data_IF_270034545879
#
_entry.id   IF_270034545879
#
_cell.length_a   1.000
_cell.length_b   1.000
_cell.length_c   1.000
_cell.angle_alpha   90.00
_cell.angle_beta   90.00
_cell.angle_gamma   90.00
#
_symmetry.space_group_name_H-M   'P 1'
#
loop_
_entity.id
_entity.type
_entity.pdbx_description
1 polymer ?
#
# COMPACT_ATOMS: atom_id res chain seq x y z
N UNK A 1 0.00 -18.36 2.46
CA UNK A 1 1.51 -19.11 2.03
C UNK A 1 2.58 -17.91 1.60
N UNK A 2 3.40 -17.64 2.62
CA UNK A 2 5.03 -17.47 1.98
C UNK A 2 5.50 -18.22 1.41
N UNK A 3 6.31 -17.62 0.11
CA UNK A 3 7.11 -18.18 -0.43
C UNK A 3 8.22 -18.68 0.10
N UNK A 4 8.94 -19.10 1.07
CA UNK A 4 9.85 -19.38 1.97
C UNK A 4 10.34 -20.68 1.06
N UNK A 5 11.71 -20.63 0.49
CA UNK A 5 11.76 -22.19 0.25
C UNK A 5 13.18 -22.01 1.04
N UNK A 6 13.11 -23.39 2.29
CA UNK A 6 14.07 -23.68 2.63
C UNK A 6 15.22 -23.29 2.57
N UNK A 7 16.50 -22.40 2.63
CA UNK A 7 17.59 -22.47 2.07
C UNK A 7 18.22 -23.62 2.94
N UNK A 8 19.42 -23.83 2.48
CA UNK A 8 19.99 -25.48 2.36
C UNK A 8 21.03 -24.66 3.86
N UNK A 9 21.12 -23.72 4.27
CA UNK A 9 21.51 -23.22 5.72
C UNK A 9 20.69 -22.82 6.90
N UNK A 10 18.95 -23.41 6.89
CA UNK A 10 17.90 -22.78 7.95
C UNK A 10 18.12 -21.81 7.81
N UNK A 11 17.95 -20.75 7.10
CA UNK A 11 17.66 -19.58 6.90
C UNK A 11 16.38 -19.02 6.02
N UNK A 12 15.64 -18.41 6.73
CA UNK A 12 14.15 -18.24 5.69
C UNK A 12 14.82 -17.71 4.52
N UNK A 13 15.27 -18.02 3.36
CA UNK A 13 15.12 -16.62 2.42
C UNK A 13 14.13 -16.44 1.61
N UNK A 14 14.13 -15.33 0.95
CA UNK A 14 12.93 -14.68 0.99
C UNK A 14 12.70 -14.24 -0.76
N UNK A 15 12.68 -15.40 -1.06
CA UNK A 15 12.20 -15.32 -2.94
C UNK A 15 11.20 -14.72 -3.71
N UNK A 16 12.03 -13.84 -4.54
CA UNK A 16 10.90 -12.88 -5.87
C UNK A 16 9.59 -14.43 -6.60
N UNK A 17 8.73 -14.09 -6.49
CA UNK A 17 7.88 -15.22 -6.81
C UNK A 17 7.90 -15.33 -8.61
N UNK A 18 8.31 -14.64 -8.89
CA UNK A 18 8.37 -13.99 -10.53
C UNK A 18 9.44 -14.53 -11.47
N UNK A 19 10.81 -14.51 -10.36
CA UNK A 19 12.37 -14.78 -10.95
C UNK A 19 12.92 -15.25 -10.79
N UNK A 20 12.32 -15.88 -9.49
CA UNK A 20 12.65 -16.84 -8.23
C UNK A 20 14.26 -16.91 -7.42
N UNK A 21 14.77 -15.34 -8.31
CA UNK A 21 15.61 -14.88 -7.10
C UNK A 21 15.50 -14.39 -5.99
N UNK A 22 16.61 -14.76 -4.85
CA UNK A 22 16.33 -14.13 -3.76
C UNK A 22 17.14 -13.49 -3.21
N UNK A 23 16.36 -12.20 -1.82
CA UNK A 23 16.90 -11.01 -1.42
C UNK A 23 18.13 -10.40 -2.13
N UNK A 24 19.42 -11.20 -1.72
CA UNK A 24 20.40 -11.05 -1.96
C UNK A 24 20.41 -10.63 -3.47
N UNK A 25 19.96 -11.24 -4.40
CA UNK A 25 20.33 -11.38 -5.85
C UNK A 25 19.78 -10.22 -6.62
N UNK A 26 19.08 -9.39 -5.82
CA UNK A 26 18.09 -8.54 -6.57
C UNK A 26 17.86 -6.95 -5.35
N UNK A 27 18.08 -6.02 -6.11
CA UNK A 27 18.52 -4.25 -5.31
C UNK A 27 17.08 -3.71 -4.76
N UNK A 28 16.09 -4.35 -4.80
CA UNK A 28 15.01 -4.13 -3.82
C UNK A 28 13.76 -5.69 -4.19
N UNK A 29 13.34 -6.05 -3.11
CA UNK A 29 12.28 -7.07 -3.13
C UNK A 29 11.29 -6.92 -1.91
N UNK A 30 10.01 -6.67 -2.58
CA UNK A 30 8.87 -6.04 -1.61
C UNK A 30 8.34 -7.75 -1.45
N UNK A 31 7.79 -7.39 0.09
CA UNK A 31 7.37 -8.46 0.58
C UNK A 31 5.29 -7.98 0.66
N UNK A 32 4.54 -8.93 0.39
CA UNK A 32 3.07 -9.29 0.48
C UNK A 32 2.43 -10.30 1.23
N UNK A 33 1.55 -9.81 1.67
CA UNK A 33 0.77 -11.33 2.35
C UNK A 33 0.72 -12.35 1.27
N UNK A 34 1.66 -13.17 0.94
CA UNK A 34 1.76 -14.16 0.52
C UNK A 34 2.42 -14.26 -0.76
N UNK A 35 3.10 -13.38 -1.32
CA UNK A 35 3.58 -13.39 -2.60
C UNK A 35 4.71 -12.17 -2.49
N UNK A 36 6.13 -12.38 -3.10
CA UNK A 36 7.14 -11.56 -3.02
C UNK A 36 7.16 -11.27 -4.31
N UNK A 37 8.00 -9.52 -4.33
CA UNK A 37 8.04 -9.14 -6.08
C UNK A 37 8.93 -8.63 -6.00
N UNK A 38 10.13 -8.63 -7.07
CA UNK A 38 11.28 -7.80 -7.09
C UNK A 38 11.25 -6.42 -7.95
N UNK A 39 12.46 -5.43 -7.94
CA UNK A 39 11.81 -4.44 -9.01
C UNK A 39 11.78 -4.66 -10.14
N UNK A 40 12.79 -5.33 -10.72
CA UNK A 40 12.68 -5.57 -12.43
C UNK A 40 12.33 -6.43 -12.64
N UNK A 41 10.98 -7.23 -11.97
CA UNK A 41 9.55 -8.13 -12.46
C UNK A 41 8.95 -6.89 -12.61
N UNK A 42 8.63 -5.66 -11.82
CA UNK A 42 7.78 -4.75 -12.03
C UNK A 42 7.66 -4.02 -13.00
N UNK A 43 9.04 -3.84 -12.98
CA UNK A 43 9.36 -2.94 -14.66
C UNK A 43 8.73 -3.56 -15.96
N UNK A 44 9.20 -5.47 -15.88
CA UNK A 44 8.51 -6.19 -16.95
C UNK A 44 7.39 -5.98 -17.16
N UNK A 45 6.76 -6.41 -15.67
CA UNK A 45 5.59 -6.01 -15.77
C UNK A 45 4.86 -4.96 -16.37
N UNK A 46 5.26 -4.24 -16.07
CA UNK A 46 4.77 -2.47 -16.56
C UNK A 46 4.58 -2.22 -18.08
N UNK A 47 6.03 -2.71 -18.63
CA UNK A 47 6.43 -2.57 -19.88
C UNK A 47 5.48 -3.58 -20.50
N UNK A 48 5.36 -5.14 -20.31
CA UNK A 48 4.07 -5.32 -21.01
C UNK A 48 3.10 -5.18 -20.60
N UNK A 49 2.38 -4.42 -19.46
CA UNK A 49 0.94 -3.87 -19.35
C UNK A 49 0.79 -2.58 -20.05
N UNK A 50 1.51 -1.77 -19.88
CA UNK A 50 1.39 -0.58 -20.89
C UNK A 50 1.85 -0.22 -22.13
N UNK A 51 2.53 -1.54 -22.93
CA UNK A 51 2.75 -1.69 -24.37
C UNK A 51 2.03 -0.20 -25.16
N UNK A 52 0.62 -0.20 -25.04
CA UNK A 52 -0.43 -0.01 -25.98
C UNK A 52 -0.74 1.52 -25.62
N UNK A 53 0.33 2.02 -24.61
CA UNK A 53 0.24 3.70 -24.68
C UNK A 53 -1.04 3.98 -23.52
N UNK A 54 -1.54 3.22 -22.77
CA UNK A 54 -2.97 3.91 -21.46
C UNK A 54 -1.90 3.80 -20.44
N UNK A 55 -0.32 4.22 -20.50
CA UNK A 55 -0.23 4.21 -19.13
C UNK A 55 -0.38 5.27 -18.21
N UNK A 56 -1.29 4.85 -16.98
CA UNK A 56 -2.34 5.39 -16.32
C UNK A 56 -1.03 7.18 -15.51
N UNK A 57 -1.69 8.09 -15.65
CA UNK A 57 -1.27 9.32 -15.06
C UNK A 57 -1.00 8.96 -13.84
N UNK A 58 0.25 9.47 -13.14
CA UNK A 58 0.97 9.37 -11.65
C UNK A 58 -0.09 9.96 -11.36
N UNK A 59 -0.58 9.25 -10.06
CA UNK A 59 -0.99 9.59 -8.79
C UNK A 59 -0.92 11.08 -8.43
N UNK A 60 -1.65 12.20 -9.28
CA UNK A 60 -1.02 13.73 -8.70
C UNK A 60 -1.13 13.68 -6.98
N UNK A 61 0.23 14.13 -6.74
CA UNK A 61 0.18 14.38 -4.93
C UNK A 61 -0.32 15.33 -5.01
N UNK A 62 -1.59 15.99 -4.97
CA UNK A 62 -2.22 16.78 -4.79
C UNK A 62 -2.32 16.93 -2.70
N UNK A 63 -2.07 18.49 -2.67
CA UNK A 63 -1.91 18.80 -0.97
C UNK A 63 -3.49 18.89 -0.63
N UNK A 64 -4.39 18.30 -1.11
CA UNK A 64 -5.79 18.25 -0.93
C UNK A 64 -6.06 17.29 0.59
N UNK A 65 -5.33 16.66 1.31
CA UNK A 65 -5.99 15.99 2.12
C UNK A 65 -6.03 16.78 3.52
N UNK A 66 -5.58 18.50 3.47
CA UNK A 66 -5.51 19.14 4.36
C UNK A 66 -7.10 20.14 4.34
N UNK A 67 -7.55 19.89 3.30
CA UNK A 67 -8.79 21.04 3.61
C UNK A 67 -9.98 20.43 4.13
N UNK A 68 -10.12 19.06 4.05
CA UNK A 68 -11.30 18.23 4.53
C UNK A 68 -11.30 18.04 5.98
N UNK A 69 -10.41 18.35 6.96
CA UNK A 69 -10.57 18.55 8.54
C UNK A 69 -11.39 19.52 9.29
N UNK A 70 -11.21 21.15 8.09
CA UNK A 70 -11.56 22.02 8.87
C UNK A 70 -12.88 22.95 8.61
N UNK A 71 -13.75 22.23 8.43
CA UNK A 71 -14.89 22.39 7.71
C UNK A 71 -16.12 21.47 8.54
N UNK A 72 -16.59 21.88 9.67
CA UNK A 72 -17.17 21.04 10.48
C UNK A 72 -17.48 21.24 11.98
N UNK A 73 -17.55 23.03 12.58
CA UNK A 73 -18.14 23.01 13.97
C UNK A 73 -18.19 24.25 13.94
N UNK A 74 -20.02 24.62 13.30
CA UNK A 74 -19.99 25.99 13.51
C UNK A 74 -21.34 25.84 14.53
N UNK A 75 -21.23 25.71 16.11
CA UNK A 75 -21.64 26.31 16.97
C UNK A 75 -23.55 25.49 17.07
N UNK A 76 -23.73 24.30 17.19
CA UNK A 76 -24.57 24.15 17.88
C UNK A 76 -24.08 23.27 19.10
N UNK A 77 -24.02 23.55 20.71
CA UNK A 77 -23.84 22.95 21.52
C UNK A 77 -25.17 21.86 21.66
N UNK A 78 -24.69 20.39 21.85
CA UNK A 78 -25.11 19.28 21.50
C UNK A 78 -26.21 19.08 23.77
N UNK A 79 -26.31 20.09 24.30
CA UNK A 79 -26.35 20.03 25.76
C UNK A 79 -27.68 21.07 26.21
N UNK A 80 -28.41 22.06 25.14
CA UNK A 80 -29.33 22.63 25.09
C UNK A 80 -30.51 21.80 25.14
N UNK A 81 -30.53 20.67 24.58
CA UNK A 81 -31.91 19.88 25.13
C UNK A 81 -31.83 19.10 25.67
N UNK A 82 -31.66 19.59 26.97
CA UNK A 82 -32.06 18.18 28.44
C UNK A 82 -32.42 19.45 29.32
N UNK A 83 -33.45 19.63 29.26
CA UNK A 83 -34.52 20.42 29.76
C UNK A 83 -35.13 19.05 30.84
N UNK A 84 -34.84 18.65 31.86
CA UNK A 84 -34.53 17.93 33.31
C UNK A 84 -35.44 18.62 34.26
N UNK A 85 -36.54 19.27 33.56
CA UNK A 85 -37.72 19.93 34.52
C UNK A 85 -38.14 18.94 35.60
N UNK A 86 -37.14 18.63 36.66
CA UNK A 86 -38.02 18.33 37.73
C UNK A 86 -38.87 19.45 39.11
N UNK A 87 -40.08 19.38 38.93
CA UNK A 87 -39.99 18.46 39.94
C UNK A 87 -41.17 16.95 39.92
#
# INVERSE_FOLDING_TARGET
MANSISGKDGKREMICSFCGRSQSQVDQLIIGPGVNICKDCIDMCYSALYKDGNAPEPPRATPERRAAASRGHSGVDPLADVNIMTP
#
